data_IF_930750930571
#
_entry.id   IF_930750930571
#
_cell.length_a   1.000
_cell.length_b   1.000
_cell.length_c   1.000
_cell.angle_alpha   90.00
_cell.angle_beta   90.00
_cell.angle_gamma   90.00
#
_symmetry.space_group_name_H-M   'P 1'
#
loop_
_entity.id
_entity.type
_entity.pdbx_description
1 polymer ?
#
# COMPACT_ATOMS: atom_id res chain seq x y z
N UNK A 1 -1.31 -9.05 -1.12
CA UNK A 1 -0.50 -8.43 -1.64
C UNK A 1 -1.11 -6.64 -0.49
N UNK A 2 -1.95 -6.27 -0.41
CA UNK A 2 -2.41 -5.04 0.49
C UNK A 2 -1.87 -5.47 2.27
N UNK A 3 -1.93 -6.74 2.49
CA UNK A 3 -1.23 -6.70 3.87
C UNK A 3 -0.21 -6.69 3.90
N UNK A 4 0.27 -7.37 3.02
CA UNK A 4 2.32 -6.52 2.98
C UNK A 4 2.86 -5.53 2.56
N UNK A 5 2.06 -4.64 1.60
CA UNK A 5 2.35 -3.17 0.95
C UNK A 5 2.15 -2.37 2.80
N UNK A 6 0.69 -2.84 3.61
CA UNK A 6 0.33 -1.98 4.28
C UNK A 6 1.41 -2.18 5.92
N UNK A 7 1.99 -3.58 6.02
CA UNK A 7 3.07 -3.70 6.54
C UNK A 7 4.27 -3.22 6.68
N UNK A 8 4.64 -2.98 5.42
CA UNK A 8 5.70 -2.23 4.84
C UNK A 8 5.80 -1.16 4.98
N UNK A 9 4.68 -0.30 4.88
CA UNK A 9 4.59 1.48 5.10
C UNK A 9 4.39 1.47 6.16
N UNK A 10 3.29 1.07 6.99
CA UNK A 10 3.10 1.15 8.39
C UNK A 10 4.48 0.97 9.38
N UNK A 11 5.48 -0.28 8.93
CA UNK A 11 6.70 -0.85 9.84
C UNK A 11 7.57 0.20 9.50
N UNK A 12 7.42 1.18 8.07
CA UNK A 12 8.17 2.14 7.95
C UNK A 12 8.16 3.54 8.65
N UNK A 13 7.06 3.81 8.78
CA UNK A 13 6.56 5.05 9.27
C UNK A 13 6.78 5.03 10.79
N UNK A 14 6.44 3.67 11.67
CA UNK A 14 7.37 3.55 12.96
C UNK A 14 8.74 3.26 13.13
N UNK A 15 9.80 3.37 12.24
CA UNK A 15 10.62 3.17 12.66
C UNK A 15 11.66 3.83 11.19
N UNK A 16 11.10 4.31 10.17
CA UNK A 16 12.32 4.66 8.92
C UNK A 16 12.88 5.17 8.77
N UNK A 17 12.65 6.62 10.29
CA UNK A 17 13.30 7.46 10.57
C UNK A 17 14.39 6.83 11.22
N UNK A 18 14.70 6.34 12.32
CA UNK A 18 16.12 5.84 12.59
C UNK A 18 16.82 4.62 12.02
N UNK A 19 15.90 3.95 10.97
CA UNK A 19 16.43 3.47 9.61
C UNK A 19 17.25 4.51 9.30
N UNK A 20 16.59 5.43 8.46
CA UNK A 20 17.46 6.05 7.74
C UNK A 20 18.84 7.11 8.31
N UNK A 21 18.53 7.41 9.60
CA UNK A 21 19.71 8.16 10.50
C UNK A 21 20.92 7.22 10.68
N UNK A 22 20.63 5.79 10.79
CA UNK A 22 21.17 4.98 11.10
C UNK A 22 22.06 4.68 9.94
N UNK A 23 21.67 4.72 8.63
CA UNK A 23 22.34 4.20 7.54
C UNK A 23 22.77 5.15 6.85
N UNK A 24 22.15 6.38 6.49
CA UNK A 24 22.94 7.52 5.87
C UNK A 24 23.42 8.71 6.75
N UNK A 25 23.23 8.86 8.34
CA UNK A 25 23.66 9.36 9.06
C UNK A 25 22.71 10.89 9.31
N UNK A 26 23.24 11.88 10.05
CA UNK A 26 22.30 12.54 10.08
C UNK A 26 22.59 13.61 8.69
N UNK A 27 20.81 14.25 8.46
CA UNK A 27 21.20 15.04 7.48
C UNK A 27 19.93 14.78 6.50
N UNK A 28 19.59 13.32 6.65
CA UNK A 28 19.08 13.00 5.32
C UNK A 28 17.25 12.77 5.85
N UNK A 29 16.69 13.70 6.70
CA UNK A 29 15.70 13.20 7.39
C UNK A 29 14.50 13.75 6.01
N UNK A 30 14.99 14.49 5.21
CA UNK A 30 13.93 14.42 3.89
C UNK A 30 13.57 13.36 3.44
N UNK A 31 14.34 12.42 3.26
CA UNK A 31 14.31 10.84 2.91
C UNK A 31 13.20 10.42 3.57
N UNK A 32 13.33 9.89 4.68
CA UNK A 32 12.58 9.58 5.55
C UNK A 32 10.62 10.24 4.59
N UNK A 33 10.28 11.65 4.60
CA UNK A 33 9.56 11.52 4.05
C UNK A 33 8.96 11.33 2.98
N UNK A 34 9.53 11.47 1.79
CA UNK A 34 10.07 11.51 0.14
C UNK A 34 9.74 9.69 0.21
N UNK A 35 10.35 9.24 1.29
CA UNK A 35 9.71 7.64 0.64
C UNK A 35 8.27 7.37 1.29
N UNK A 36 7.95 7.83 2.51
CA UNK A 36 6.41 7.62 3.13
C UNK A 36 5.77 8.24 1.76
N UNK A 37 5.88 9.35 1.15
CA UNK A 37 4.93 10.10 0.53
C UNK A 37 5.12 8.93 -1.36
N UNK A 38 6.07 8.42 -1.31
CA UNK A 38 5.96 7.43 -2.55
C UNK A 38 5.17 6.41 -2.32
N UNK A 39 5.53 5.06 -1.01
CA UNK A 39 5.10 4.30 -0.38
C UNK A 39 3.08 4.77 -0.46
N UNK A 40 2.91 5.79 0.08
CA UNK A 40 1.44 5.89 0.00
C UNK A 40 0.58 5.46 -0.87
N UNK A 41 0.43 5.83 -2.33
CA UNK A 41 0.08 5.50 -3.44
C UNK A 41 0.12 3.95 -3.71
N UNK A 42 1.23 3.49 -3.08
CA UNK A 42 1.69 2.18 -3.59
C UNK A 42 0.63 1.13 -2.69
N UNK A 43 0.26 1.34 -1.42
CA UNK A 43 -0.54 0.44 -1.45
C UNK A 43 -1.80 0.56 -1.35
N UNK A 44 -2.19 1.41 -2.52
CA UNK A 44 -3.82 1.62 -3.06
C UNK A 44 -3.44 0.77 -4.47
N UNK A 45 -2.42 0.49 -4.81
CA UNK A 45 -2.46 0.06 -6.35
C UNK A 45 -2.22 -0.90 -6.24
N UNK A 46 -0.90 -1.98 -5.89
CA UNK A 46 -0.68 -2.96 -5.41
C UNK A 46 -2.26 -4.35 -5.25
N UNK A 47 -2.77 -3.82 -4.77
CA UNK A 47 -3.94 -5.26 -4.44
C UNK A 47 -4.89 -5.74 -5.82
N UNK A 48 -4.65 -4.06 -6.53
CA UNK A 48 -5.24 -4.85 -7.78
C UNK A 48 -4.01 -5.08 -9.14
N UNK A 49 -3.35 -5.49 -8.93
CA UNK A 49 -2.16 -5.93 -9.32
C UNK A 49 -2.48 -6.74 -10.09
N UNK A 50 -3.48 -7.96 -9.05
CA UNK A 50 -3.65 -9.44 -9.41
C UNK A 50 -4.57 -9.33 -10.37
N UNK A 51 -5.51 -8.27 -10.47
CA UNK A 51 -6.81 -7.96 -11.31
C UNK A 51 -6.11 -7.39 -13.05
N UNK A 52 -5.27 -6.81 -13.12
CA UNK A 52 -3.99 -6.57 -13.89
C UNK A 52 -3.72 -7.96 -14.82
N UNK A 53 -3.14 -9.29 -14.16
CA UNK A 53 -2.71 -10.56 -14.52
C UNK A 53 -4.25 -11.32 -14.88
N UNK A 54 -5.33 -11.08 -14.38
CA UNK A 54 -6.65 -11.73 -15.13
C UNK A 54 -6.87 -11.12 -16.44
N UNK A 55 -6.91 -9.69 -16.77
CA UNK A 55 -7.11 -8.95 -17.98
C UNK A 55 -5.58 -9.55 -18.78
N UNK A 56 -4.91 -9.50 -18.85
CA UNK A 56 -3.41 -10.32 -19.74
C UNK A 56 -4.17 -11.63 -19.89
N UNK A 57 -4.58 -12.06 -19.42
CA UNK A 57 -4.73 -13.13 -19.43
C UNK A 57 -6.48 -13.79 -20.17
N UNK A 58 -7.06 -12.91 -20.08
CA UNK A 58 -8.33 -12.71 -20.77
C UNK A 58 -7.94 -11.83 -22.63
N UNK A 59 -6.63 -11.74 -22.89
CA UNK A 59 -5.89 -10.68 -23.87
C UNK A 59 -6.90 -9.43 -23.68
N UNK A 60 -7.09 -8.57 -22.78
CA UNK A 60 -7.75 -7.15 -22.69
C UNK A 60 -6.51 -6.71 -22.47
N UNK A 61 -5.43 -6.17 -22.71
CA UNK A 61 -4.34 -5.76 -22.17
C UNK A 61 -4.04 -4.38 -22.45
N UNK A 62 -5.09 -3.77 -23.75
CA UNK A 62 -5.74 -2.17 -24.30
C UNK A 62 -5.25 -0.85 -23.64
N UNK A 63 -6.40 -1.66 -22.50
CA UNK A 63 -7.17 -1.02 -21.42
C UNK A 63 -5.82 -0.44 -20.25
N UNK A 64 -5.00 -0.95 -19.57
CA UNK A 64 -4.08 -1.38 -19.10
C UNK A 64 -3.00 -0.42 -19.60
N UNK A 65 -2.58 -0.73 -20.61
CA UNK A 65 -1.51 -0.13 -21.62
C UNK A 65 -1.71 1.49 -21.75
N UNK A 66 -3.23 2.01 -21.76
CA UNK A 66 -3.44 3.31 -22.50
C UNK A 66 -3.27 4.10 -20.87
N UNK A 67 -3.68 3.39 -19.68
CA UNK A 67 -3.38 3.72 -18.62
C UNK A 67 -2.24 3.91 -18.14
N UNK A 68 -1.02 3.54 -18.22
CA UNK A 68 0.27 3.04 -18.40
C UNK A 68 0.61 4.53 -19.11
N UNK A 69 0.55 4.35 -20.40
CA UNK A 69 1.17 5.48 -20.97
C UNK A 69 0.50 6.73 -20.60
N UNK A 70 -0.84 7.00 -20.41
CA UNK A 70 -1.14 8.43 -19.57
C UNK A 70 -0.60 8.39 -18.73
N UNK A 71 -0.22 7.79 -17.44
CA UNK A 71 0.27 8.03 -16.20
C UNK A 71 1.95 8.34 -16.63
N UNK A 72 2.85 7.99 -17.29
CA UNK A 72 3.99 8.21 -18.09
C UNK A 72 3.59 9.72 -18.61
N UNK A 73 3.10 10.29 -19.30
CA UNK A 73 2.71 11.26 -19.66
C UNK A 73 2.45 12.66 -18.34
N UNK A 74 1.80 12.41 -17.73
CA UNK A 74 1.07 12.96 -16.42
C UNK A 74 2.42 13.00 -15.40
N UNK A 75 3.26 12.32 -15.59
CA UNK A 75 4.20 11.81 -14.46
C UNK A 75 5.45 13.09 -15.02
N UNK A 76 5.60 12.89 -16.25
CA UNK A 76 6.73 13.77 -17.13
C UNK A 76 6.38 15.30 -16.98
N UNK A 77 5.31 15.47 -17.17
CA UNK A 77 4.26 17.11 -17.03
C UNK A 77 4.61 17.15 -15.49
N UNK A 78 4.05 16.43 -14.58
CA UNK A 78 4.40 17.22 -13.13
C UNK A 78 5.62 17.32 -12.90
N UNK A 79 6.96 16.57 -13.37
CA UNK A 79 8.12 16.40 -12.79
C UNK A 79 8.56 17.77 -13.77
N UNK A 80 8.26 17.96 -15.09
CA UNK A 80 9.12 19.04 -15.41
C UNK A 80 8.53 20.96 -15.04
N UNK A 81 7.22 20.33 -13.89
CA UNK A 81 6.70 21.57 -12.89
C UNK A 81 7.04 22.07 -11.83
N UNK A 82 7.48 20.86 -11.40
CA UNK A 82 7.73 20.88 -10.02
C UNK A 82 9.39 20.27 -9.11
N UNK A 83 9.71 20.09 -10.13
CA UNK A 83 11.12 19.59 -9.96
C UNK A 83 12.08 21.19 -10.05
N UNK A 84 11.45 21.87 -10.81
CA UNK A 84 11.96 22.87 -11.23
C UNK A 84 12.15 24.07 -9.61
N UNK A 85 11.10 23.53 -8.72
CA UNK A 85 10.73 24.42 -8.01
C UNK A 85 11.14 23.58 -6.56
N UNK A 86 11.06 22.38 -6.42
CA UNK A 86 10.67 21.95 -5.39
C UNK A 86 12.65 20.69 -5.05
N UNK A 87 13.02 20.61 -6.27
CA UNK A 87 13.81 19.61 -6.35
C UNK A 87 13.95 18.27 -6.47
N UNK A 88 14.15 17.48 -5.87
CA UNK A 88 13.81 15.91 -5.53
C UNK A 88 12.73 15.64 -5.00
N UNK A 89 12.18 16.75 -3.77
CA UNK A 89 10.72 16.36 -3.69
C UNK A 89 9.63 16.43 -4.77
N UNK A 90 10.07 17.86 -5.65
CA UNK A 90 9.51 17.61 -6.99
C UNK A 90 9.09 16.55 -7.32
N UNK A 91 10.18 15.67 -8.33
CA UNK A 91 10.04 14.49 -8.66
C UNK A 91 9.59 13.23 -7.55
N UNK A 92 9.42 13.27 -6.50
CA UNK A 92 8.75 12.08 -5.55
C UNK A 92 6.92 12.86 -5.56
N UNK A 93 6.90 13.97 -5.54
CA UNK A 93 5.29 13.90 -5.57
C UNK A 93 4.83 14.22 -7.22
N UNK A 94 5.78 14.13 -8.52
CA UNK A 94 5.35 13.63 -9.13
C UNK A 94 4.96 12.45 -9.70
N UNK A 95 6.16 11.38 -8.99
CA UNK A 95 5.74 10.16 -9.30
C UNK A 95 4.73 9.80 -8.13
N UNK A 96 4.33 10.37 -7.00
CA UNK A 96 2.91 9.96 -6.68
C UNK A 96 1.63 10.56 -6.38
N UNK A 97 1.62 11.74 -7.26
CA UNK A 97 0.58 11.99 -8.02
C UNK A 97 0.16 11.21 -9.46
N UNK A 98 1.05 10.63 -10.07
CA UNK A 98 0.77 10.40 -11.35
C UNK A 98 0.39 9.07 -10.84
N UNK A 99 0.94 8.24 -9.80
CA UNK A 99 0.00 6.80 -9.50
C UNK A 99 -1.06 6.85 -8.74
N UNK A 100 -1.41 8.00 -8.12
CA UNK A 100 -2.80 7.95 -7.79
C UNK A 100 -3.35 8.26 -8.55
N UNK A 101 -3.54 9.03 -9.81
CA UNK A 101 -4.17 8.79 -10.82
C UNK A 101 -3.89 7.55 -11.89
N UNK A 102 -3.18 6.67 -11.60
CA UNK A 102 -3.23 5.26 -12.09
C UNK A 102 -4.06 4.54 -11.72
N UNK A 103 -3.80 4.81 -10.23
CA UNK A 103 -4.70 4.08 -9.48
C UNK A 103 -6.44 3.83 -9.40
N UNK A 104 -6.55 5.02 -9.62
CA UNK A 104 -8.01 5.41 -10.30
C UNK A 104 -8.73 5.22 -11.29
N UNK A 105 -7.78 5.47 -12.94
CA UNK A 105 -7.45 4.56 -13.82
C UNK A 105 -8.15 3.73 -14.42
N UNK A 106 -7.12 2.80 -13.57
CA UNK A 106 -7.46 1.54 -13.57
C UNK A 106 -8.42 0.73 -12.54
N UNK A 107 -8.80 1.74 -11.27
CA UNK A 107 -10.12 0.79 -11.27
C UNK A 107 -11.32 1.25 -12.25
N UNK A 108 -11.38 2.04 -12.92
CA UNK A 108 -12.60 2.61 -13.90
C UNK A 108 -12.38 0.95 -15.17
N UNK A 109 -10.91 1.07 -15.76
CA UNK A 109 -10.91 -0.25 -16.30
C UNK A 109 -11.33 -1.60 -15.71
N UNK A 110 -10.72 -1.88 -14.83
CA UNK A 110 -11.22 -3.24 -14.43
C UNK A 110 -12.74 -3.19 -14.06
N UNK A 111 -13.16 -2.36 -13.60
CA UNK A 111 -15.17 -2.55 -13.41
C UNK A 111 -15.82 -2.44 -14.92
N UNK A 112 -14.90 -1.94 -16.12
CA UNK A 112 -15.49 -2.90 -17.28
C UNK A 112 -14.84 -4.16 -17.91
N UNK A 113 -14.02 -4.46 -17.48
CA UNK A 113 -13.68 -5.06 -18.17
C UNK A 113 -14.01 -6.95 -17.19
N UNK A 114 -13.52 -6.70 -15.85
CA UNK A 114 -14.53 -8.06 -14.94
C UNK A 114 -15.37 -7.64 -14.05
N UNK A 115 -15.83 -8.66 -14.07
CA UNK A 115 -17.78 -8.71 -13.16
C UNK A 115 -16.90 -8.57 -11.90
N UNK A 116 -16.10 -7.63 -10.98
CA UNK A 116 -15.60 -7.68 -9.64
C UNK A 116 -16.98 -6.69 -8.99
N UNK A 117 -17.48 -7.13 -7.96
CA UNK A 117 -17.76 -6.09 -7.45
C UNK A 117 -16.89 -5.09 -6.14
N UNK A 118 -16.56 -3.99 -7.06
CA UNK A 118 -15.30 -3.40 -6.80
C UNK A 118 -15.77 -2.87 -5.21
N UNK A 119 -17.28 -2.57 -4.84
CA UNK A 119 -17.74 -1.91 -3.81
C UNK A 119 -17.27 -3.18 -2.92
N UNK A 120 -17.54 -4.22 -3.10
CA UNK A 120 -17.20 -5.04 -1.93
C UNK A 120 -16.23 -5.79 -1.71
N UNK A 121 -14.91 -5.88 -2.79
CA UNK A 121 -13.60 -5.70 -2.30
C UNK A 121 -13.03 -4.50 -1.68
N UNK A 122 -13.56 -2.94 -2.30
CA UNK A 122 -12.64 -2.18 -1.55
C UNK A 122 -12.85 -1.93 0.06
N UNK A 123 -14.32 -2.62 0.40
CA UNK A 123 -14.42 -2.72 1.97
C UNK A 123 -14.15 -3.79 2.34
N UNK A 124 -13.57 -5.27 1.94
CA UNK A 124 -12.70 -6.00 2.39
C UNK A 124 -11.39 -6.22 2.86
N UNK A 125 -11.34 -5.22 1.66
CA UNK A 125 -9.55 -5.45 1.49
C UNK A 125 -9.31 -3.62 2.36
N UNK A 126 -9.84 -2.53 2.26
CA UNK A 126 -9.27 -1.47 2.60
C UNK A 126 -10.07 -1.17 4.16
N UNK A 127 -11.49 -1.92 4.48
CA UNK A 127 -11.82 -1.35 5.66
C UNK A 127 -11.65 -2.66 6.49
N UNK A 128 -11.98 -3.91 6.73
CA UNK A 128 -11.76 -5.32 7.53
C UNK A 128 -10.08 -5.19 7.47
N UNK A 129 -9.43 -5.22 7.01
CA UNK A 129 -8.06 -5.77 7.22
C UNK A 129 -7.03 -3.79 6.97
N UNK A 130 -7.62 -2.32 6.55
CA UNK A 130 -6.78 -1.47 6.75
C UNK A 130 -7.00 -0.93 7.43
N UNK A 131 -8.18 -0.97 8.73
CA UNK A 131 -8.01 -0.14 9.79
C UNK A 131 -7.73 -0.47 10.86
N UNK A 132 -7.95 -2.09 10.95
CA UNK A 132 -6.79 -2.85 12.02
C UNK A 132 -5.29 -2.04 12.08
N UNK A 133 -4.74 -2.07 10.80
CA UNK A 133 -3.48 -2.12 10.37
C UNK A 133 -2.97 -0.51 10.69
N UNK A 134 -4.02 0.61 10.33
CA UNK A 134 -4.13 1.92 10.53
C UNK A 134 -3.57 2.19 11.85
N UNK A 135 -4.63 1.69 12.55
CA UNK A 135 -4.94 1.87 13.90
C UNK A 135 -3.52 1.22 15.07
N UNK A 136 -3.04 0.07 14.31
CA UNK A 136 -1.48 -0.60 15.02
C UNK A 136 -0.58 0.31 14.42
N UNK A 137 -0.40 1.05 13.52
CA UNK A 137 0.75 2.11 12.83
C UNK A 137 0.81 3.44 13.79
N UNK A 138 -0.43 3.60 14.21
CA UNK A 138 -0.81 5.15 15.08
C UNK A 138 -0.32 4.61 16.02
N UNK A 139 -0.44 3.38 17.45
CA UNK A 139 -0.43 3.12 18.43
C UNK A 139 1.29 2.50 18.52
N UNK A 140 1.56 1.89 17.24
CA UNK A 140 3.11 1.86 17.02
C UNK A 140 3.98 3.27 17.06
N UNK A 141 3.77 4.23 16.35
CA UNK A 141 4.37 5.14 16.57
C UNK A 141 4.22 5.70 17.76
N UNK A 142 3.18 5.88 18.40
CA UNK A 142 2.98 6.19 20.12
C UNK A 142 3.73 5.81 20.98
N UNK A 143 3.89 4.04 20.68
CA UNK A 143 4.72 3.87 21.69
C UNK A 143 5.77 4.12 21.87
N UNK A 144 6.74 3.80 20.60
CA UNK A 144 7.92 4.50 20.32
C UNK A 144 8.27 5.57 20.14
N UNK A 145 7.70 6.74 20.55
CA UNK A 145 8.21 7.85 21.12
C UNK A 145 8.47 7.69 22.70
N UNK A 146 7.69 6.69 23.66
CA UNK A 146 8.11 6.99 24.87
C UNK A 146 9.22 5.72 25.01
N UNK A 147 10.07 5.27 24.07
CA UNK A 147 10.98 4.28 24.39
C UNK A 147 12.15 5.12 23.52
N UNK A 148 12.68 5.86 24.45
CA UNK A 148 13.74 6.54 24.31
C UNK A 148 15.70 5.75 23.89
N UNK A 149 15.03 4.91 23.19
CA UNK A 149 16.55 3.67 22.41
C UNK A 149 17.06 4.29 21.60
N UNK A 150 18.04 4.91 21.41
CA UNK A 150 18.55 5.26 20.02
C UNK A 150 19.92 4.09 19.48
N UNK A 151 20.82 4.65 18.59
CA UNK A 151 21.72 3.59 18.13
C UNK A 151 20.73 2.58 17.48
N UNK A 152 22.22 1.25 17.21
CA UNK A 152 21.22 0.14 15.93
C UNK A 152 20.94 -0.97 17.18
N UNK A 153 21.07 -1.08 18.56
CA UNK A 153 20.74 -2.22 19.27
C UNK A 153 18.78 -1.33 19.18
N UNK A 154 18.87 -0.20 19.62
CA UNK A 154 17.44 0.55 19.55
C UNK A 154 16.37 -0.08 18.63
N UNK A 155 17.16 0.32 17.39
CA UNK A 155 16.52 0.14 15.72
C UNK A 155 16.19 -1.33 16.00
N UNK A 156 17.36 -2.22 16.26
CA UNK A 156 16.56 -3.55 16.10
C UNK A 156 15.37 -4.16 17.08
N UNK A 157 15.20 -3.54 18.37
CA UNK A 157 14.49 -3.73 19.78
C UNK A 157 12.89 -3.38 18.97
N UNK A 158 13.28 -2.00 18.50
CA UNK A 158 11.37 -1.03 17.72
C UNK A 158 11.68 -2.35 16.51
N UNK A 159 12.80 -2.47 15.61
CA UNK A 159 12.19 -3.23 14.91
C UNK A 159 11.24 -4.50 14.74
N UNK A 160 11.99 -5.31 15.88
CA UNK A 160 10.88 -6.22 16.50
C UNK A 160 9.75 -6.68 17.11
N UNK A 161 9.87 -5.17 18.16
CA UNK A 161 8.93 -5.01 18.65
C UNK A 161 7.46 -4.89 17.61
N UNK A 162 7.78 -3.98 16.07
CA UNK A 162 6.60 -3.76 15.62
C UNK A 162 6.34 -4.82 14.52
N UNK A 163 7.16 -5.69 13.83
CA UNK A 163 6.89 -7.25 13.57
C UNK A 163 6.57 -7.85 13.85
N UNK A 164 6.42 -8.08 15.49
CA UNK A 164 5.52 -8.77 16.06
C UNK A 164 3.84 -8.41 16.44
N UNK A 165 3.76 -6.97 16.77
CA UNK A 165 2.86 -6.24 16.66
C UNK A 165 1.73 -6.48 15.59
N UNK A 166 2.42 -6.42 14.48
CA UNK A 166 1.68 -6.78 12.96
C UNK A 166 1.27 -8.01 12.95
N UNK A 167 2.09 -8.99 13.24
CA UNK A 167 2.00 -10.38 12.93
C UNK A 167 1.02 -10.87 13.92
N UNK A 168 0.64 -10.15 15.21
CA UNK A 168 -0.14 -10.65 16.04
C UNK A 168 -1.48 -9.71 15.62
N UNK A 169 -1.21 -8.66 15.06
CA UNK A 169 -2.97 -8.25 14.32
C UNK A 169 -3.38 -8.76 13.49
N UNK A 170 -2.25 -9.43 12.42
CA UNK A 170 -2.51 -9.86 11.25
C UNK A 170 -3.21 -11.59 11.53
N UNK A 171 -2.97 -12.47 12.24
CA UNK A 171 -3.32 -13.54 12.96
C UNK A 171 -4.82 -13.53 13.62
N UNK A 172 -4.78 -11.94 14.41
CA UNK A 172 -6.34 -11.93 14.82
C UNK A 172 -7.50 -11.16 14.14
N UNK A 173 -6.95 -10.66 12.86
CA UNK A 173 -7.67 -9.98 11.57
C UNK A 173 -7.95 -11.24 11.18
N UNK A 174 -7.20 -12.15 10.59
CA UNK A 174 -7.35 -13.36 10.35
C UNK A 174 -8.18 -14.71 10.83
N UNK A 175 -7.88 -14.81 12.01
CA UNK A 175 -8.88 -15.03 12.64
C UNK A 175 -10.50 -14.28 13.21
N UNK A 176 -10.55 -13.50 13.07
CA UNK A 176 -12.29 -12.70 13.90
C UNK A 176 -12.43 -12.96 12.07
N UNK A 177 -11.93 -12.38 10.37
CA UNK A 177 -12.37 -12.58 9.06
C UNK A 177 -12.83 -13.69 8.74
N UNK A 178 -12.22 -14.93 9.05
CA UNK A 178 -12.31 -16.56 8.13
C UNK A 178 -13.59 -16.54 8.11
N UNK A 179 -14.75 -16.40 9.64
CA UNK A 179 -16.61 -16.38 8.82
C UNK A 179 -16.47 -15.97 7.65
N UNK A 180 -16.28 -14.52 7.58
CA UNK A 180 -16.63 -13.91 6.22
C UNK A 180 -15.98 -14.34 5.31
N UNK A 181 -14.88 -15.15 5.16
CA UNK A 181 -14.25 -15.58 3.56
C UNK A 181 -14.63 -16.54 3.86
N UNK A 182 -14.76 -17.73 4.66
CA UNK A 182 -15.43 -19.16 4.50
C UNK A 182 -16.82 -18.75 4.22
N UNK A 183 -17.76 -17.96 4.52
CA UNK A 183 -19.09 -17.78 3.73
C UNK A 183 -19.07 -17.21 1.73
N UNK A 184 -17.55 -16.24 2.08
CA UNK A 184 -17.52 -15.82 0.86
C UNK A 184 -17.54 -17.14 -0.27
N UNK A 185 -16.52 -18.03 0.16
CA UNK A 185 -15.79 -19.18 -0.55
C UNK A 185 -17.30 -19.94 -1.01
N UNK A 186 -17.98 -20.49 0.00
CA UNK A 186 -19.08 -21.23 -0.09
C UNK A 186 -20.31 -21.03 -0.17
N UNK A 187 -20.55 -19.69 -0.63
CA UNK A 187 -21.31 -19.03 -1.77
C UNK A 187 -21.07 -19.36 -3.31
N UNK A 188 -19.56 -19.02 -3.50
CA UNK A 188 -19.03 -19.18 -4.19
C UNK A 188 -19.11 -20.60 -5.48
N UNK A 189 -18.49 -21.47 -4.23
CA UNK A 189 -18.62 -22.83 -4.94
C UNK A 189 -19.92 -23.53 -4.45
N UNK A 190 -20.49 -22.74 -3.66
CA UNK A 190 -22.51 -23.59 -3.89
C UNK A 190 -22.95 -22.89 -5.26
N UNK A 191 -22.96 -21.82 -5.82
CA UNK A 191 -23.36 -21.56 -7.06
C UNK A 191 -23.09 -22.59 -8.30
N UNK A 192 -21.93 -23.24 -8.07
CA UNK A 192 -21.40 -23.72 -9.32
C UNK A 192 -22.20 -25.51 -8.94
N UNK A 193 -22.67 -25.82 -8.35
CA UNK A 193 -23.27 -27.07 -8.32
C UNK A 193 -24.70 -27.35 -8.82
N UNK A 194 -25.38 -26.13 -8.99
CA UNK A 194 -26.41 -25.39 -10.03
C UNK A 194 -26.72 -25.11 -11.10
N UNK A 195 -25.45 -25.21 -12.28
CA UNK A 195 -25.57 -25.24 -13.39
C UNK A 195 -24.87 -26.15 -13.92
#
# INVERSE_FOLDING_TARGET
QFLLCAVILGGFICVGNDFINLWMGNGYEITYTMTVILLIPSVFIWPFMTASVGLTVANRVKGPALVNLGTACINIFMECILVGKLGALGAVLSIAIANSFKGIALIFVYKKYLPIRLHQFIKEVFVIYGVPLAMITVFGVCLLKFVPLGGTVGFLIKGIAIVMLYTITILMVIRLGDHAFYDFIKGYVGKRKTE
#
